data_IF_807956985570
#
_entry.id   IF_807956985570
#
_cell.length_a   1.000
_cell.length_b   1.000
_cell.length_c   1.000
_cell.angle_alpha   90.00
_cell.angle_beta   90.00
_cell.angle_gamma   90.00
#
_symmetry.space_group_name_H-M   'P 1'
#
loop_
_entity.id
_entity.type
_entity.pdbx_description
1 polymer ?
#
# COMPACT_ATOMS: atom_id res chain seq x y z
N UNK A 1 2.52 13.74 0.18
CA UNK A 1 3.09 12.26 0.92
C UNK A 1 1.93 11.54 -0.39
N UNK A 2 3.19 10.57 -0.99
CA UNK A 2 2.58 9.96 -2.00
C UNK A 2 2.76 7.98 -1.81
N UNK A 3 2.18 7.31 -2.17
CA UNK A 3 1.72 5.88 -2.31
C UNK A 3 2.89 5.46 -3.12
N UNK A 4 4.21 4.82 -2.84
CA UNK A 4 4.87 3.60 -3.74
C UNK A 4 4.82 2.30 -3.61
N UNK A 5 4.05 1.82 -3.07
CA UNK A 5 4.01 0.30 -2.51
C UNK A 5 3.08 0.33 -1.54
N UNK A 6 1.86 -0.94 -2.29
CA UNK A 6 1.03 -1.31 -1.33
C UNK A 6 1.44 -2.74 -0.99
N UNK A 7 1.60 -2.96 0.29
CA UNK A 7 1.76 -4.58 0.81
C UNK A 7 0.44 -5.52 1.10
N UNK A 8 0.91 -6.46 0.44
CA UNK A 8 -0.02 -7.51 0.86
C UNK A 8 0.31 -7.67 2.73
N UNK A 9 1.16 -7.92 3.57
CA UNK A 9 1.62 -8.13 4.77
C UNK A 9 2.36 -7.15 5.65
N UNK A 10 2.38 -6.75 6.54
CA UNK A 10 3.04 -6.47 7.55
C UNK A 10 4.78 -6.25 6.88
N UNK A 11 4.98 -7.67 7.01
CA UNK A 11 6.31 -7.92 6.50
C UNK A 11 7.25 -6.73 5.47
N UNK A 12 6.48 -6.94 4.27
CA UNK A 12 6.76 -6.59 3.37
C UNK A 12 6.28 -5.20 3.33
N UNK A 13 5.52 -4.75 4.36
CA UNK A 13 5.99 -2.94 4.57
C UNK A 13 6.49 -2.39 5.19
N UNK A 14 6.88 -3.63 6.19
CA UNK A 14 8.32 -2.70 6.84
C UNK A 14 9.58 -2.95 6.56
N UNK A 15 9.49 -3.81 5.51
CA UNK A 15 10.79 -4.15 4.39
C UNK A 15 10.99 -3.01 3.42
N UNK A 16 9.68 -2.68 3.07
CA UNK A 16 10.00 -1.29 2.33
C UNK A 16 10.33 -0.18 2.93
N UNK A 17 9.81 -0.01 3.67
CA UNK A 17 9.99 0.70 5.12
C UNK A 17 11.47 1.04 5.60
N UNK A 18 12.16 -0.46 6.14
CA UNK A 18 13.65 -0.01 6.64
C UNK A 18 14.33 -0.09 4.92
N UNK A 19 14.29 -0.19 3.84
CA UNK A 19 15.19 0.02 2.94
C UNK A 19 15.17 1.44 2.48
N UNK A 20 13.82 2.01 2.51
CA UNK A 20 13.57 3.42 2.25
C UNK A 20 14.08 4.48 3.30
N UNK A 21 14.30 3.85 4.44
CA UNK A 21 15.00 4.80 5.89
C UNK A 21 16.40 4.60 5.60
N UNK A 22 17.08 3.52 5.50
CA UNK A 22 18.53 3.20 5.04
C UNK A 22 18.95 4.28 4.07
N UNK A 23 18.39 4.24 3.02
CA UNK A 23 18.60 5.30 1.38
C UNK A 23 18.59 7.01 2.44
N UNK A 24 17.88 7.00 3.83
CA UNK A 24 17.51 8.58 4.42
C UNK A 24 16.25 8.81 4.24
N UNK A 25 15.41 8.01 3.19
CA UNK A 25 14.01 8.65 2.98
C UNK A 25 13.29 8.16 3.97
N UNK A 26 12.33 9.30 4.63
CA UNK A 26 11.31 9.12 5.92
C UNK A 26 10.08 8.31 5.00
N UNK A 27 9.82 7.06 5.48
CA UNK A 27 9.02 6.14 5.08
C UNK A 27 8.10 6.12 5.82
N UNK A 28 6.48 5.95 5.75
CA UNK A 28 5.71 5.80 6.69
C UNK A 28 4.51 4.73 6.32
N UNK A 29 4.30 3.41 7.13
CA UNK A 29 3.53 2.57 6.91
C UNK A 29 1.99 2.95 7.20
N UNK A 30 0.91 3.40 6.16
CA UNK A 30 -0.66 3.26 6.48
C UNK A 30 -0.86 2.44 6.81
N UNK A 31 -1.89 1.39 7.66
CA UNK A 31 -3.04 0.71 7.76
C UNK A 31 -2.76 -0.01 8.63
N UNK A 32 -1.73 -0.05 9.52
CA UNK A 32 -0.91 -0.97 10.45
C UNK A 32 -1.84 -0.90 11.76
N UNK A 33 -2.27 0.18 11.85
CA UNK A 33 -3.49 0.58 13.14
C UNK A 33 -4.61 0.37 12.88
N UNK A 34 -5.27 -0.54 11.85
CA UNK A 34 -6.18 -0.65 11.73
C UNK A 34 -6.85 -2.14 11.55
N UNK A 35 -5.39 -2.82 11.08
CA UNK A 35 -5.01 -4.24 11.66
C UNK A 35 -5.81 -4.42 13.63
N UNK A 36 -5.29 -3.86 14.25
CA UNK A 36 -5.47 -4.03 15.63
C UNK A 36 -6.84 -3.68 16.26
N UNK A 37 -7.73 -3.22 15.31
CA UNK A 37 -8.70 -2.95 15.59
C UNK A 37 -10.05 -3.47 14.74
N UNK A 38 -9.36 -4.41 14.07
CA UNK A 38 -10.91 -5.22 13.17
C UNK A 38 -10.48 -6.47 13.23
N UNK A 39 -9.61 -7.28 14.22
CA UNK A 39 -9.56 -8.61 13.78
C UNK A 39 -8.83 -9.24 12.35
N UNK A 40 -8.35 -10.33 12.19
CA UNK A 40 -7.57 -11.23 11.59
C UNK A 40 -8.27 -10.93 10.28
N UNK A 41 -9.65 -10.32 10.00
CA UNK A 41 -10.04 -10.36 8.49
C UNK A 41 -8.66 -9.67 7.75
N UNK A 42 -8.46 -11.08 6.67
CA UNK A 42 -7.69 -10.79 5.56
C UNK A 42 -7.73 -9.21 4.99
N UNK A 43 -7.18 -7.78 5.37
CA UNK A 43 -7.36 -6.67 5.07
C UNK A 43 -6.08 -6.12 3.47
N UNK A 44 -6.44 -7.48 2.66
CA UNK A 44 -6.23 -7.24 1.33
C UNK A 44 -6.14 -5.18 0.92
N UNK A 45 -4.80 -5.28 0.76
CA UNK A 45 -4.65 -3.45 0.16
C UNK A 45 -5.07 -2.43 1.04
N UNK A 46 -5.48 -2.50 2.68
CA UNK A 46 -4.89 -1.70 3.49
C UNK A 46 -3.63 -1.12 4.03
N UNK A 47 -2.66 -1.61 3.99
CA UNK A 47 -1.25 -1.82 4.23
C UNK A 47 -0.56 -1.18 2.94
N UNK A 48 -0.06 0.54 2.92
CA UNK A 48 0.54 1.26 2.16
C UNK A 48 1.59 1.97 2.51
N UNK A 49 3.30 1.78 1.72
CA UNK A 49 3.85 2.41 2.30
C UNK A 49 3.85 4.06 1.39
N UNK A 50 4.35 5.16 2.36
CA UNK A 50 3.99 6.82 1.96
C UNK A 50 5.80 7.04 1.96
N UNK A 51 5.45 8.27 0.89
CA UNK A 51 6.82 8.98 1.13
C UNK A 51 6.75 10.04 0.64
N UNK A 52 7.58 11.45 1.38
CA UNK A 52 7.65 12.72 1.14
C UNK A 52 7.65 13.03 -0.75
N UNK A 53 6.96 13.84 -1.02
CA UNK A 53 6.58 13.51 -2.64
C UNK A 53 8.16 14.40 -3.39
N UNK A 54 8.91 14.65 -2.59
CA UNK A 54 10.46 14.88 -3.14
C UNK A 54 11.01 13.93 -3.64
N UNK A 55 11.00 12.72 -2.69
CA UNK A 55 11.88 11.52 -2.96
C UNK A 55 10.96 10.38 -3.57
N UNK A 56 10.09 10.86 -4.08
CA UNK A 56 9.80 9.77 -5.02
C UNK A 56 9.97 8.73 -5.85
N UNK A 57 10.77 9.88 -7.28
CA UNK A 57 11.62 9.10 -7.47
C UNK A 57 13.05 7.88 -6.80
N UNK A 58 13.17 8.79 -6.13
CA UNK A 58 14.47 7.75 -5.61
C UNK A 58 13.79 6.31 -4.66
N UNK A 59 12.84 6.74 -4.37
CA UNK A 59 11.70 5.65 -3.74
C UNK A 59 11.25 4.33 -4.04
N UNK A 60 10.71 4.73 -5.84
CA UNK A 60 10.51 3.82 -6.60
C UNK A 60 11.52 3.24 -7.09
N UNK A 61 12.79 3.93 -7.41
CA UNK A 61 13.78 2.84 -7.64
C UNK A 61 14.76 2.17 -7.09
N UNK A 62 14.37 2.00 -4.81
CA UNK A 62 14.53 1.70 -4.21
C UNK A 62 13.47 0.31 -4.24
N UNK A 63 12.35 0.38 -4.20
CA UNK A 63 11.21 -0.45 -4.06
C UNK A 63 10.95 -1.47 -5.43
N UNK A 64 12.08 -0.88 -6.88
CA UNK A 64 11.82 -1.40 -7.87
C UNK A 64 13.10 -2.61 -7.58
N UNK A 65 14.41 -1.84 -6.90
CA UNK A 65 15.08 -3.24 -6.53
C UNK A 65 14.80 -4.53 -5.67
N UNK A 66 14.42 -4.32 -4.79
CA UNK A 66 13.51 -4.96 -4.01
C UNK A 66 12.90 -6.01 -4.43
N UNK A 67 12.54 -6.23 -5.69
CA UNK A 67 11.85 -7.36 -6.11
C UNK A 67 10.68 -8.11 -5.30
N UNK A 68 10.01 -7.09 -4.68
CA UNK A 68 8.75 -7.87 -3.85
C UNK A 68 7.55 -7.77 -4.70
N UNK A 69 7.84 -8.04 -5.91
CA UNK A 69 6.52 -7.91 -6.63
C UNK A 69 5.56 -6.53 -6.66
N UNK A 70 5.42 -5.87 -8.12
CA UNK A 70 5.11 -4.74 -7.59
C UNK A 70 3.29 -5.05 -7.33
N UNK A 71 2.88 -4.20 -6.34
CA UNK A 71 1.46 -4.95 -5.88
C UNK A 71 1.10 -4.09 -7.20
N UNK A 72 -0.28 -4.44 -7.84
CA UNK A 72 -0.93 -4.28 -8.84
C UNK A 72 -1.64 -2.27 -8.17
N UNK A 73 -0.92 -1.53 -9.56
CA UNK A 73 -1.86 -0.13 -9.39
C UNK A 73 -3.58 -0.22 -9.80
N UNK A 74 -3.88 -1.41 -9.55
CA UNK A 74 -5.43 -1.26 -10.01
C UNK A 74 -6.12 -0.47 -8.61
N UNK A 75 -6.68 0.59 -8.84
CA UNK A 75 -7.47 1.17 -7.91
C UNK A 75 -8.34 0.46 -7.55
N UNK A 76 -8.84 -0.43 -7.00
CA UNK A 76 -10.32 -1.03 -6.51
C UNK A 76 -11.29 0.13 -6.52
N UNK A 77 -11.38 0.11 -8.00
CA UNK A 77 -12.83 0.54 -8.82
C UNK A 77 -14.15 -0.26 -7.55
N UNK A 78 -14.75 -0.33 -6.87
CA UNK A 78 -15.60 -0.92 -6.58
C UNK A 78 -16.66 -0.38 -6.92
N UNK A 79 -16.68 -0.35 -8.44
CA UNK A 79 -18.10 0.32 -9.23
C UNK A 79 -19.03 -0.98 -9.45
N UNK A 80 -19.40 -1.14 -8.36
CA UNK A 80 -20.64 -1.92 -8.37
C UNK A 80 -22.18 -0.71 -8.45
N UNK A 81 -22.19 -0.19 -9.69
CA UNK A 81 -23.01 0.61 -10.29
C UNK A 81 -23.67 -0.11 -11.20
N UNK A 82 -24.81 -0.62 -10.78
CA UNK A 82 -26.14 -1.33 -11.74
C UNK A 82 -26.18 -2.77 -12.00
N UNK A 83 -26.76 -3.02 -10.78
CA UNK A 83 -27.97 -4.52 -11.45
C UNK A 83 -29.09 -4.08 -10.91
N UNK A 84 -30.09 -3.18 -11.07
CA UNK A 84 -31.14 -2.53 -11.34
C UNK A 84 -32.29 -3.82 -10.78
N UNK A 85 -32.76 -3.59 -9.15
CA UNK A 85 -33.76 -4.11 -8.77
C UNK A 85 -34.97 -3.45 -8.70
N UNK A 86 -35.97 -3.57 -9.93
CA UNK A 86 -37.56 -2.93 -9.82
C UNK A 86 -37.64 -4.25 -10.04
N UNK A 87 -39.05 -4.70 -8.53
CA UNK A 87 -40.15 -5.36 -8.37
C UNK A 87 -41.25 -4.58 -9.49
N UNK A 88 -41.82 -5.97 -9.93
CA UNK A 88 -42.81 -5.41 -11.02
C UNK A 88 -44.25 -5.07 -10.43
#
# INVERSE_FOLDING_TARGET
MHVIYQADNLFDAHLVKHALEDAGIPAFVFGESLLGGMGELPLFGVLRVCVPDLARPEAEDIVARLDLGAAPDDPIFDGDESAGLLPA
#
